data_IF_544059674550
#
_entry.id   IF_544059674550
#
_cell.length_a   1.000
_cell.length_b   1.000
_cell.length_c   1.000
_cell.angle_alpha   90.00
_cell.angle_beta   90.00
_cell.angle_gamma   90.00
#
_symmetry.space_group_name_H-M   'P 1'
#
loop_
_entity.id
_entity.type
_entity.pdbx_description
1 polymer ?
#
# COMPACT_ATOMS: atom_id res chain seq x y z
N UNK A 1 -10.57 17.71 -4.06
CA UNK A 1 -9.32 18.98 -4.91
C UNK A 1 -8.12 19.95 -4.48
N UNK A 2 -9.55 20.74 -3.21
CA UNK A 2 -8.85 21.50 -2.26
C UNK A 2 -7.63 21.22 -1.19
N UNK A 3 -7.98 20.02 -0.15
CA UNK A 3 -6.41 19.74 0.14
C UNK A 3 -5.51 19.22 -0.59
N UNK A 4 -5.60 18.34 -1.45
CA UNK A 4 -4.39 18.30 -2.43
C UNK A 4 -4.04 19.49 -2.87
N UNK A 5 -4.46 20.27 -3.39
CA UNK A 5 -3.74 21.75 -4.22
C UNK A 5 -3.43 22.45 -3.38
N UNK A 6 -3.80 23.06 -1.86
CA UNK A 6 -3.22 23.37 -0.86
C UNK A 6 -1.96 22.59 -0.28
N UNK A 7 -1.81 21.73 -0.15
CA UNK A 7 -0.79 20.83 0.27
C UNK A 7 0.69 20.95 -0.72
N UNK A 8 -0.10 20.65 -1.88
CA UNK A 8 1.03 20.95 -3.56
C UNK A 8 1.57 22.61 -3.38
N UNK A 9 0.54 23.22 -3.04
CA UNK A 9 1.23 24.74 -3.34
C UNK A 9 1.98 25.19 -2.31
N UNK A 10 2.24 24.82 -0.79
CA UNK A 10 2.62 24.72 0.08
C UNK A 10 4.52 23.89 0.05
N UNK A 11 3.87 22.68 -0.34
CA UNK A 11 5.31 21.89 -0.76
C UNK A 11 6.51 22.76 -1.97
N UNK A 12 5.42 23.31 -3.08
CA UNK A 12 6.37 23.60 -4.28
C UNK A 12 7.23 24.93 -3.63
N UNK A 13 6.23 25.96 -2.78
CA UNK A 13 7.08 27.12 -2.38
C UNK A 13 8.22 26.32 -1.06
N UNK A 14 8.00 25.32 -0.52
CA UNK A 14 9.27 24.75 0.58
C UNK A 14 10.55 24.28 -0.26
N UNK A 15 9.95 23.78 -1.65
CA UNK A 15 11.22 22.65 -2.15
C UNK A 15 11.94 23.67 -3.43
N UNK A 16 11.48 24.55 -4.04
CA UNK A 16 11.54 25.72 -4.75
C UNK A 16 13.58 26.16 -5.03
N UNK A 17 13.72 26.37 -3.22
CA UNK A 17 15.23 26.81 -3.32
C UNK A 17 16.04 25.54 -3.36
N UNK A 18 15.89 24.44 -3.48
CA UNK A 18 16.46 23.25 -3.46
C UNK A 18 16.17 22.22 -4.85
N UNK A 19 15.06 22.34 -5.33
CA UNK A 19 14.43 22.05 -6.70
C UNK A 19 14.14 23.32 -7.47
N UNK A 20 14.56 24.56 -7.72
CA UNK A 20 14.11 25.60 -8.43
C UNK A 20 13.28 25.13 -9.91
N UNK A 21 14.14 24.56 -11.02
CA UNK A 21 13.37 24.41 -12.24
C UNK A 21 12.18 23.34 -12.13
N UNK A 22 12.36 22.31 -11.31
CA UNK A 22 10.86 21.71 -11.04
C UNK A 22 10.33 21.89 -10.28
N UNK A 23 10.17 22.50 -9.45
CA UNK A 23 9.42 23.30 -8.37
C UNK A 23 8.07 24.73 -9.53
N UNK A 24 9.64 25.42 -9.98
CA UNK A 24 8.24 26.58 -11.01
C UNK A 24 7.58 26.02 -11.80
N UNK A 25 8.37 24.93 -12.53
CA UNK A 25 7.38 23.71 -14.09
C UNK A 25 6.07 23.57 -13.29
N UNK A 26 6.44 22.58 -12.20
CA UNK A 26 5.19 22.35 -11.67
C UNK A 26 4.09 23.61 -11.11
N UNK A 27 4.64 24.22 -10.68
CA UNK A 27 3.95 25.47 -10.21
C UNK A 27 3.10 26.23 -11.64
N UNK A 28 3.81 26.21 -12.59
CA UNK A 28 3.48 26.55 -13.75
C UNK A 28 1.91 25.89 -14.17
N UNK A 29 1.83 24.99 -14.39
CA UNK A 29 0.86 23.38 -14.75
C UNK A 29 -0.52 24.00 -13.31
N UNK A 30 0.12 23.71 -12.15
CA UNK A 30 -0.54 23.61 -11.13
C UNK A 30 -1.81 25.25 -10.96
N UNK A 31 -0.84 26.48 -11.06
CA UNK A 31 -1.49 27.63 -11.11
C UNK A 31 -1.84 28.38 -12.32
N UNK A 32 -1.18 28.17 -13.26
CA UNK A 32 -1.38 28.31 -14.28
C UNK A 32 -0.81 29.98 -14.51
N UNK A 33 0.05 30.16 -14.27
CA UNK A 33 0.94 31.49 -14.23
C UNK A 33 1.96 32.06 -12.99
N UNK A 34 2.97 32.72 -13.21
CA UNK A 34 3.55 33.25 -12.21
C UNK A 34 4.54 32.42 -11.93
N UNK A 35 5.33 32.59 -10.61
CA UNK A 35 6.77 31.51 -10.62
C UNK A 35 7.13 31.39 -9.31
N UNK A 36 7.07 30.06 -8.59
CA UNK A 36 7.05 29.65 -7.29
C UNK A 36 8.21 30.98 -6.64
N UNK A 37 9.21 30.82 -7.27
CA UNK A 37 10.64 32.04 -7.31
C UNK A 37 9.78 33.07 -6.65
N UNK A 38 9.18 33.94 -7.33
CA UNK A 38 8.30 35.21 -6.45
C UNK A 38 7.01 35.25 -5.31
N UNK A 39 7.21 34.06 -4.97
CA UNK A 39 6.38 33.65 -3.68
C UNK A 39 7.28 33.54 -2.13
N UNK A 40 6.56 33.75 -1.34
CA UNK A 40 6.66 34.00 0.11
C UNK A 40 7.05 32.56 0.72
N UNK A 41 8.40 32.44 1.42
CA UNK A 41 7.97 30.99 2.36
C UNK A 41 6.67 30.66 2.81
N UNK A 42 6.11 29.45 3.05
CA UNK A 42 4.38 28.98 4.06
C UNK A 42 5.00 29.29 5.12
N UNK A 43 4.21 30.19 6.15
CA UNK A 43 4.24 30.78 7.16
C UNK A 43 2.61 30.94 7.77
N UNK A 44 3.12 30.18 9.04
CA UNK A 44 1.80 29.73 9.68
C UNK A 44 1.40 30.88 10.51
N UNK A 45 2.18 32.08 10.50
CA UNK A 45 1.32 33.71 10.95
C UNK A 45 0.49 34.20 9.90
N UNK A 46 0.48 34.06 9.21
CA UNK A 46 -0.23 34.53 7.52
C UNK A 46 -1.35 34.14 7.53
N UNK A 47 -2.67 34.64 7.59
CA UNK A 47 -3.81 34.14 7.91
C UNK A 47 -4.10 33.34 6.12
N UNK A 48 -3.12 33.51 4.97
CA UNK A 48 -3.31 32.39 4.29
C UNK A 48 -3.02 30.89 4.67
N UNK A 49 -1.65 31.04 5.14
CA UNK A 49 -0.90 29.66 5.41
C UNK A 49 -1.29 29.08 6.73
N UNK A 50 -1.80 30.26 7.64
CA UNK A 50 -2.29 29.80 9.08
C UNK A 50 -3.44 28.79 8.73
N UNK A 51 -4.56 28.92 7.90
CA UNK A 51 -4.98 27.98 7.59
C UNK A 51 -5.08 25.97 7.67
N UNK A 52 -3.40 26.26 6.74
CA UNK A 52 -3.07 25.00 6.21
C UNK A 52 -2.21 24.71 8.06
N UNK A 53 -1.60 25.64 8.46
CA UNK A 53 -0.59 25.56 9.57
C UNK A 53 -1.32 24.98 10.89
N UNK A 54 -2.55 25.79 11.08
CA UNK A 54 -3.43 25.57 12.23
C UNK A 54 -4.25 24.01 12.19
N UNK A 55 -4.33 23.39 10.93
CA UNK A 55 -5.15 22.70 11.04
C UNK A 55 -4.83 20.96 11.21
N UNK A 56 -3.69 21.64 12.18
CA UNK A 56 -2.77 20.12 13.04
C UNK A 56 -3.64 19.55 13.71
N UNK A 57 -4.27 18.23 13.18
CA UNK A 57 -5.37 17.54 14.27
C UNK A 57 -4.65 17.01 14.78
N UNK A 58 -4.14 16.59 16.18
CA UNK A 58 -3.39 15.62 16.61
C UNK A 58 -4.07 14.44 17.16
N UNK A 59 -5.29 13.95 17.15
CA UNK A 59 -6.18 13.10 17.41
C UNK A 59 -6.19 12.40 15.97
N UNK A 60 -6.20 13.04 15.04
CA UNK A 60 -6.55 12.58 13.64
C UNK A 60 -5.06 12.17 13.42
N UNK A 61 -4.13 12.79 13.76
CA UNK A 61 -3.12 12.19 13.14
C UNK A 61 -3.01 10.71 13.84
N UNK A 62 -2.61 11.25 15.31
CA UNK A 62 -2.64 9.63 16.32
C UNK A 62 -3.64 8.40 15.94
N UNK A 63 -4.50 8.81 15.23
CA UNK A 63 -5.56 7.50 14.76
C UNK A 63 -5.22 7.53 13.43
N UNK A 64 -4.48 7.90 12.48
CA UNK A 64 -3.76 7.72 11.19
C UNK A 64 -2.36 6.82 10.92
N UNK A 65 -1.86 7.36 12.54
CA UNK A 65 -0.64 6.50 12.09
C UNK A 65 -0.59 4.83 12.30
N UNK A 66 -1.83 4.36 13.23
CA UNK A 66 -1.57 2.77 12.66
C UNK A 66 -1.84 2.64 11.51
N UNK A 67 -2.92 3.10 11.09
CA UNK A 67 -3.15 2.54 9.28
C UNK A 67 -2.15 2.66 8.47
N UNK A 68 -0.98 4.27 8.93
CA UNK A 68 -0.08 3.40 7.71
C UNK A 68 1.25 2.66 8.41
N UNK A 69 1.30 2.42 9.54
CA UNK A 69 2.10 1.43 10.18
C UNK A 69 1.87 -0.36 9.72
N UNK A 70 -0.05 -0.14 9.52
CA UNK A 70 -0.56 -1.42 9.10
C UNK A 70 -0.12 -1.56 7.33
N UNK A 71 -0.27 -0.57 6.67
CA UNK A 71 -0.01 -0.62 5.22
C UNK A 71 1.05 -0.63 4.95
N UNK A 72 2.24 -0.25 5.59
CA UNK A 72 3.67 -0.33 5.14
C UNK A 72 4.13 -2.09 6.11
N UNK A 73 3.44 -2.48 6.99
CA UNK A 73 3.35 -3.96 7.39
C UNK A 73 2.94 -4.71 5.86
N UNK A 74 1.39 -4.25 5.90
CA UNK A 74 1.11 -5.10 4.62
C UNK A 74 1.99 -5.70 3.36
N UNK A 75 2.19 -3.84 2.74
CA UNK A 75 3.44 -4.26 1.67
C UNK A 75 4.34 -5.18 2.24
N UNK A 76 5.15 -4.91 2.60
CA UNK A 76 6.29 -6.32 3.39
C UNK A 76 5.98 -7.54 3.46
N UNK A 77 4.40 -7.67 4.17
CA UNK A 77 3.94 -8.86 3.46
C UNK A 77 4.01 -9.49 2.05
N UNK A 78 3.44 -8.51 1.82
CA UNK A 78 3.16 -9.17 0.06
C UNK A 78 4.43 -9.11 -0.90
N UNK A 79 5.60 -8.49 -0.25
CA UNK A 79 6.98 -8.60 -1.29
C UNK A 79 7.46 -9.56 -0.17
N UNK A 80 7.48 -9.93 0.33
CA UNK A 80 7.99 -11.51 1.32
C UNK A 80 7.29 -12.39 0.41
N UNK A 81 5.90 -12.44 0.31
CA UNK A 81 5.63 -13.41 -0.48
C UNK A 81 5.52 -13.34 -2.10
N UNK A 82 5.68 -12.60 -2.73
CA UNK A 82 6.02 -11.86 -4.09
C UNK A 82 4.54 -11.46 -4.24
N UNK A 83 3.38 -10.99 -3.65
CA UNK A 83 2.02 -11.03 -4.44
C UNK A 83 2.47 -9.31 -4.67
N UNK A 84 2.10 -9.05 -5.61
CA UNK A 84 2.09 -7.47 -6.81
C UNK A 84 0.71 -7.00 -5.44
N UNK A 85 0.83 -5.67 -5.74
CA UNK A 85 -0.18 -4.90 -4.94
C UNK A 85 -1.68 -4.85 -6.01
N UNK A 86 -1.22 -5.12 -7.03
CA UNK A 86 -2.43 -5.08 -8.08
C UNK A 86 -3.37 -6.19 -8.22
N UNK A 87 -2.79 -7.41 -7.60
CA UNK A 87 -3.36 -8.41 -7.11
C UNK A 87 -4.13 -8.46 -6.05
N UNK A 88 -5.60 -8.22 -5.85
CA UNK A 88 -6.54 -8.11 -4.89
C UNK A 88 -5.90 -9.74 -3.82
N UNK A 89 -6.38 -9.07 -2.88
CA UNK A 89 -6.33 -10.19 -2.19
C UNK A 89 -7.62 -10.02 -1.25
N UNK A 90 -8.57 -11.10 -0.65
CA UNK A 90 -10.08 -11.32 0.00
C UNK A 90 -9.41 -10.72 1.35
N UNK A 91 -8.96 -10.84 1.84
CA UNK A 91 -9.17 -10.52 3.16
C UNK A 91 -7.20 -9.80 4.11
N UNK A 92 -7.80 -8.64 5.16
CA UNK A 92 -6.64 -8.75 6.01
C UNK A 92 -7.54 -8.66 7.42
N UNK A 93 -6.79 -8.95 8.35
CA UNK A 93 -6.79 -8.46 10.01
C UNK A 93 -6.32 -7.61 10.47
N UNK A 94 -6.27 -6.70 11.12
CA UNK A 94 -5.46 -5.88 12.10
C UNK A 94 -5.88 -5.61 13.68
N UNK A 95 -4.56 -5.63 14.25
CA UNK A 95 -4.71 -5.48 15.70
C UNK A 95 -4.31 -4.25 15.88
N UNK A 96 -4.57 -3.47 17.10
CA UNK A 96 -3.96 -1.67 17.39
C UNK A 96 -3.90 -2.42 18.65
N UNK A 97 -2.42 -2.29 19.00
CA UNK A 97 -2.05 -2.48 20.81
C UNK A 97 -2.73 -1.30 21.42
N UNK A 98 -3.26 -1.03 22.61
CA UNK A 98 -4.01 -0.29 23.34
C UNK A 98 -4.57 1.04 22.54
N UNK A 99 -5.62 0.39 21.54
CA UNK A 99 -6.62 1.42 20.59
C UNK A 99 -7.43 2.15 21.63
N UNK A 100 -7.97 1.84 22.98
CA UNK A 100 -8.79 2.49 23.38
C UNK A 100 -7.94 3.58 23.90
N UNK A 101 -6.97 4.28 23.96
CA UNK A 101 -6.17 5.04 24.46
C UNK A 101 -6.02 6.29 23.17
N UNK A 102 -6.63 6.24 21.84
CA UNK A 102 -7.01 7.10 21.22
C UNK A 102 -8.39 7.93 20.92
N UNK A 103 -8.21 8.90 20.92
CA UNK A 103 -9.37 9.78 20.56
C UNK A 103 -10.33 9.78 19.84
N UNK A 104 -9.40 9.79 18.63
CA UNK A 104 -10.41 8.60 17.50
C UNK A 104 -10.19 7.83 17.19
N UNK A 105 -11.35 6.74 16.55
CA UNK A 105 -10.63 5.55 16.14
C UNK A 105 -10.12 5.17 14.78
N UNK A 106 -9.01 4.43 14.63
CA UNK A 106 -8.54 4.20 13.81
C UNK A 106 -9.44 3.12 12.54
N UNK A 107 -10.38 3.05 12.71
CA UNK A 107 -11.47 1.75 12.18
C UNK A 107 -11.90 2.86 11.28
N UNK A 108 -11.78 3.97 11.61
CA UNK A 108 -12.55 4.65 10.44
C UNK A 108 -12.15 5.13 9.29
N UNK A 109 -10.69 4.52 9.17
CA UNK A 109 -9.78 4.93 7.85
C UNK A 109 -9.94 3.67 7.52
N UNK A 110 -10.58 2.57 8.04
CA UNK A 110 -10.35 1.10 6.91
C UNK A 110 -10.59 1.22 5.18
N UNK A 111 -11.13 1.87 5.11
CA UNK A 111 -11.23 2.56 3.44
C UNK A 111 -9.85 2.65 3.20
N UNK A 112 -9.29 3.77 3.99
CA UNK A 112 -8.31 3.93 3.21
C UNK A 112 -6.80 3.00 2.99
N UNK A 113 -7.03 1.73 4.20
CA UNK A 113 -5.97 0.65 4.07
C UNK A 113 -6.68 -0.52 3.09
N UNK A 114 -7.92 -0.65 2.57
CA UNK A 114 -8.33 -1.78 1.97
C UNK A 114 -8.00 -1.26 0.72
N UNK A 115 -8.02 0.14 0.30
CA UNK A 115 -7.24 0.83 -0.97
C UNK A 115 -5.90 0.60 -1.04
N UNK A 116 -5.29 0.81 -0.20
CA UNK A 116 -3.44 0.83 -0.31
C UNK A 116 -3.15 -0.20 -0.62
N UNK A 117 -3.41 -1.63 0.64
CA UNK A 117 -3.54 -2.86 0.22
C UNK A 117 -3.88 -3.81 -0.91
N UNK A 118 -5.24 -2.93 -1.45
CA UNK A 118 -5.79 -3.55 -2.32
C UNK A 118 -6.14 -4.58 -1.71
N UNK A 119 -6.92 -4.79 -0.78
CA UNK A 119 -7.88 -6.13 -0.01
C UNK A 119 -9.10 -6.08 -0.12
N UNK A 120 -9.68 -6.53 -0.15
CA UNK A 120 -11.57 -7.13 -0.20
C UNK A 120 -12.12 -6.71 1.03
N UNK A 121 -12.01 -7.02 2.23
CA UNK A 121 -12.40 -6.76 3.68
C UNK A 121 -10.95 -6.77 4.57
N UNK A 122 -11.31 -5.79 5.62
CA UNK A 122 -10.39 -5.36 6.55
C UNK A 122 -11.23 -5.65 8.25
N UNK A 123 -10.97 -6.72 8.76
CA UNK A 123 -11.11 -7.31 9.90
C UNK A 123 -10.50 -6.94 11.15
N UNK A 124 -10.95 -6.39 12.46
CA UNK A 124 -10.28 -5.76 13.31
C UNK A 124 -10.62 -6.86 14.78
N UNK A 125 -9.12 -6.77 14.99
CA UNK A 125 -9.64 -7.74 16.52
C UNK A 125 -8.67 -7.28 18.02
N UNK A 126 -10.13 -7.32 18.72
CA UNK A 126 -9.73 -6.47 19.99
C UNK A 126 -8.53 -8.17 21.03
N UNK A 127 -7.29 -7.57 21.75
CA UNK A 127 -6.80 -8.51 22.38
C UNK A 127 -5.89 -9.34 21.79
N UNK A 128 -5.28 -10.15 21.90
CA UNK A 128 -4.17 -10.71 21.83
C UNK A 128 -4.54 -11.82 20.25
N UNK A 129 -3.69 -11.27 19.32
CA UNK A 129 -4.10 -11.85 17.69
C UNK A 129 -4.26 -13.35 17.98
N UNK A 130 -5.17 -14.49 18.11
CA UNK A 130 -5.08 -15.73 18.25
C UNK A 130 -4.52 -16.60 16.82
N UNK A 131 -4.53 -15.77 15.57
CA UNK A 131 -4.18 -16.28 14.79
C UNK A 131 -2.68 -15.79 14.30
N UNK A 132 -1.77 -15.40 15.12
CA UNK A 132 -0.84 -15.19 15.41
C UNK A 132 0.17 -16.15 16.20
N UNK A 133 0.96 -17.54 16.12
CA UNK A 133 1.59 -17.98 16.85
C UNK A 133 2.88 -17.36 16.53
N UNK A 134 3.49 -16.76 18.06
CA UNK A 134 4.44 -15.54 18.07
C UNK A 134 5.61 -16.55 19.37
N UNK A 135 6.51 -16.34 18.96
CA UNK A 135 8.10 -16.60 19.83
C UNK A 135 8.92 -15.74 19.67
N UNK A 136 9.97 -15.45 20.82
CA UNK A 136 11.04 -14.24 20.66
C UNK A 136 12.00 -15.24 20.65
N UNK A 137 13.48 -14.69 19.90
CA UNK A 137 14.63 -15.23 20.34
C UNK A 137 15.58 -13.74 20.96
N UNK A 138 16.09 -14.63 21.62
CA UNK A 138 16.87 -13.57 22.36
C UNK A 138 17.68 -12.50 21.27
N UNK A 139 18.26 -11.44 21.37
CA UNK A 139 19.25 -10.42 20.50
C UNK A 139 20.59 -10.55 21.06
N UNK A 140 20.92 -11.61 20.60
CA UNK A 140 22.43 -11.49 21.29
C UNK A 140 23.73 -10.56 21.25
N UNK A 141 22.93 -10.01 20.27
CA UNK A 141 24.05 -8.77 20.24
C UNK A 141 24.07 -7.61 21.43
N UNK A 142 22.64 -7.45 22.35
CA UNK A 142 22.36 -6.43 23.13
C UNK A 142 22.50 -7.41 24.33
N UNK A 143 22.07 -8.28 24.30
CA UNK A 143 21.68 -8.78 25.42
C UNK A 143 23.55 -10.08 25.78
N UNK A 144 24.22 -9.77 24.99
CA UNK A 144 25.45 -10.92 24.99
C UNK A 144 26.55 -10.22 26.54
N UNK A 145 26.54 -9.21 26.39
CA UNK A 145 27.32 -8.33 27.13
C UNK A 145 26.67 -8.40 28.81
N UNK A 146 25.44 -8.55 28.66
CA UNK A 146 25.03 -8.17 29.94
C UNK A 146 24.90 -9.64 30.51
N UNK A 147 24.16 -10.40 29.29
CA UNK A 147 24.15 -12.04 30.34
C UNK A 147 25.00 -12.82 30.68
N UNK A 148 25.90 -12.54 30.04
CA UNK A 148 27.39 -13.11 30.07
C UNK A 148 27.30 -14.71 29.83
N UNK A 149 27.80 -15.49 31.15
CA UNK A 149 27.15 -16.83 31.36
C UNK A 149 25.99 -17.12 31.20
N UNK A 150 25.07 -16.62 31.49
CA UNK A 150 23.56 -17.18 31.85
C UNK A 150 23.39 -16.58 30.53
N UNK A 151 23.32 -16.04 29.22
CA UNK A 151 23.01 -15.94 28.03
C UNK A 151 22.48 -17.10 27.86
N UNK A 152 22.79 -18.60 27.81
CA UNK A 152 22.02 -19.29 27.25
C UNK A 152 20.57 -19.75 28.14
N UNK A 153 20.47 -19.69 29.24
CA UNK A 153 19.54 -19.90 30.31
C UNK A 153 18.63 -18.21 29.84
N UNK A 154 18.35 -16.85 29.67
CA UNK A 154 18.33 -15.83 29.42
C UNK A 154 17.47 -15.96 27.85
N UNK A 155 18.11 -16.83 27.16
CA UNK A 155 17.68 -17.23 25.60
C UNK A 155 16.14 -18.23 25.81
N UNK A 156 16.98 -19.34 26.39
CA UNK A 156 15.65 -20.03 26.95
C UNK A 156 14.71 -19.53 27.10
N UNK A 157 14.33 -18.76 28.04
CA UNK A 157 13.88 -18.08 28.69
C UNK A 157 12.74 -17.31 27.57
N UNK A 158 13.32 -16.36 27.10
CA UNK A 158 12.87 -15.62 25.88
C UNK A 158 12.22 -16.40 25.12
N UNK A 159 12.75 -17.56 24.80
CA UNK A 159 11.98 -18.68 23.77
C UNK A 159 10.61 -18.86 24.58
N UNK A 160 10.85 -19.23 25.40
CA UNK A 160 9.43 -19.96 26.14
C UNK A 160 8.89 -18.44 26.80
N UNK A 161 8.68 -17.27 26.61
CA UNK A 161 7.96 -16.23 26.67
C UNK A 161 6.35 -16.79 26.10
N UNK A 162 5.68 -16.59 27.17
CA UNK A 162 3.83 -15.86 26.67
C UNK A 162 3.44 -14.89 26.00
N UNK A 163 3.20 -14.78 25.16
CA UNK A 163 3.20 -13.90 23.85
C UNK A 163 2.53 -12.75 24.58
N UNK A 164 1.71 -12.62 25.85
CA UNK A 164 1.26 -11.32 26.05
C UNK A 164 2.48 -10.50 26.90
N UNK A 165 3.56 -10.96 26.80
CA UNK A 165 4.96 -10.39 27.43
C UNK A 165 6.12 -10.52 26.04
N UNK A 166 5.72 -10.55 25.48
CA UNK A 166 6.79 -10.52 24.17
C UNK A 166 5.87 -9.02 23.75
N UNK A 167 4.23 -8.89 23.55
CA UNK A 167 3.18 -8.10 23.39
C UNK A 167 4.19 -6.56 24.00
N UNK A 168 4.13 -6.68 25.38
CA UNK A 168 4.17 -5.72 25.96
C UNK A 168 5.60 -5.23 26.02
N UNK A 169 6.81 -6.22 25.93
CA UNK A 169 8.17 -5.66 25.64
C UNK A 169 8.03 -5.11 23.68
N UNK A 170 7.06 -5.31 23.18
CA UNK A 170 7.25 -4.87 21.76
C UNK A 170 6.53 -3.34 21.92
N UNK A 171 5.20 -3.09 22.95
CA UNK A 171 4.76 -2.39 23.22
C UNK A 171 5.48 -1.19 23.89
N UNK A 172 6.73 -1.09 23.95
CA UNK A 172 7.78 -0.60 24.67
C UNK A 172 7.74 -0.77 26.07
N UNK A 173 7.39 -1.55 26.97
CA UNK A 173 7.28 -1.82 28.31
C UNK A 173 8.32 -2.24 28.38
N UNK A 174 8.99 -2.44 30.11
CA UNK A 174 10.21 -3.05 30.41
C UNK A 174 9.60 -3.98 31.32
N UNK A 175 10.09 -5.68 31.08
CA UNK A 175 10.18 -6.84 31.93
C UNK A 175 11.49 -7.27 32.42
N UNK A 176 11.03 -7.40 33.97
CA UNK A 176 11.89 -7.98 34.84
C UNK A 176 12.27 -9.40 34.41
N UNK A 177 13.07 -10.45 34.37
CA UNK A 177 13.31 -12.01 34.49
C UNK A 177 14.15 -12.22 35.11
N UNK A 178 14.16 -13.57 35.76
CA UNK A 178 15.58 -14.15 36.70
C UNK A 178 16.16 -14.98 35.73
N UNK A 179 17.31 -15.05 35.38
CA UNK A 179 18.26 -16.32 34.66
C UNK A 179 19.06 -16.66 35.51
N UNK A 180 19.89 -17.74 36.38
CA UNK A 180 20.83 -18.29 36.47
C UNK A 180 21.02 -17.58 37.82
N UNK A 181 20.08 -17.22 38.60
CA UNK A 181 19.95 -16.46 40.28
C UNK A 181 19.99 -14.70 39.64
N UNK A 182 19.98 -14.12 38.54
CA UNK A 182 20.32 -12.93 38.22
C UNK A 182 18.89 -12.43 38.01
N UNK A 183 18.73 -11.01 38.11
CA UNK A 183 17.38 -10.16 37.38
C UNK A 183 18.19 -9.75 36.36
N UNK A 184 17.68 -9.93 35.19
CA UNK A 184 17.19 -8.51 34.02
C UNK A 184 15.94 -7.74 33.47
N UNK A 185 16.28 -7.15 33.36
CA UNK A 185 15.50 -6.02 32.87
C UNK A 185 15.57 -6.04 31.02
N UNK A 186 14.50 -6.40 30.30
CA UNK A 186 14.40 -6.77 28.95
C UNK A 186 14.05 -5.92 28.33
N UNK A 187 14.27 -5.09 27.20
CA UNK A 187 13.34 -3.83 26.52
C UNK A 187 13.60 -4.56 25.26
N UNK A 188 12.65 -3.80 24.26
CA UNK A 188 12.20 -4.40 22.91
C UNK A 188 13.34 -4.72 22.21
N UNK A 189 14.85 -4.00 22.06
CA UNK A 189 15.88 -4.20 21.48
C UNK A 189 16.19 -5.63 21.98
N UNK A 190 16.26 -6.05 23.11
CA UNK A 190 16.98 -7.59 23.82
C UNK A 190 16.25 -8.39 23.10
N UNK A 191 14.91 -8.28 22.24
CA UNK A 191 13.93 -9.64 21.50
C UNK A 191 14.50 -9.47 20.16
N UNK A 192 14.24 -10.34 19.70
CA UNK A 192 14.05 -10.58 17.95
C UNK A 192 12.81 -11.70 17.84
N UNK A 193 11.60 -10.43 17.11
CA UNK A 193 10.15 -11.28 17.34
C UNK A 193 10.81 -12.10 15.94
N UNK A 194 9.54 -13.49 15.87
CA UNK A 194 9.64 -14.52 15.41
C UNK A 194 8.08 -14.81 15.16
N UNK A 195 7.74 -14.65 14.06
CA UNK A 195 5.85 -15.10 13.97
C UNK A 195 5.88 -16.27 12.68
N UNK A 196 4.99 -17.11 13.59
CA UNK A 196 4.74 -18.27 12.05
C UNK A 196 3.39 -18.21 12.01
N UNK A 197 3.30 -17.88 10.64
CA UNK A 197 1.95 -17.53 10.17
C UNK A 197 1.15 -18.86 10.60
N UNK A 198 -0.22 -18.69 10.34
CA UNK A 198 -0.95 -19.68 10.63
C UNK A 198 -1.19 -20.02 8.73
N UNK A 199 -1.65 -21.70 8.62
CA UNK A 199 -2.48 -22.01 6.77
C UNK A 199 -3.04 -20.47 6.36
N UNK A 200 -2.32 -19.77 5.27
CA UNK A 200 -2.96 -18.98 4.28
C UNK A 200 -3.24 -17.83 4.82
N UNK A 201 -2.33 -17.40 6.16
CA UNK A 201 -2.64 -16.24 6.94
C UNK A 201 -1.15 -15.28 7.59
N UNK A 202 -0.47 -14.58 6.45
CA UNK A 202 0.77 -14.31 6.47
C UNK A 202 0.72 -13.21 7.50
N UNK A 203 1.47 -13.31 8.61
CA UNK A 203 1.57 -12.11 9.92
C UNK A 203 2.64 -11.52 9.39
N UNK A 204 2.57 -9.94 10.15
CA UNK A 204 3.58 -9.23 10.25
C UNK A 204 2.87 -8.40 11.48
N UNK A 205 4.45 -7.74 12.13
CA UNK A 205 3.71 -6.80 13.61
C UNK A 205 5.05 -5.76 13.90
N UNK A 206 4.93 -4.54 14.42
CA UNK A 206 5.94 -3.91 15.04
C UNK A 206 5.71 -3.55 16.18
N UNK A 207 5.03 -4.15 16.99
CA UNK A 207 4.93 -4.06 18.50
C UNK A 207 3.37 -3.30 18.77
N UNK A 208 3.28 -1.90 17.92
CA UNK A 208 1.65 -1.40 18.30
C UNK A 208 1.12 -1.85 17.30
N UNK A 209 1.02 -2.20 15.80
CA UNK A 209 0.28 -2.54 15.23
C UNK A 209 0.62 -3.91 14.84
N UNK A 210 -0.62 -5.31 14.74
CA UNK A 210 -0.09 -6.80 13.99
C UNK A 210 -1.15 -6.47 13.17
N UNK A 211 -0.59 -7.11 12.13
CA UNK A 211 -1.49 -7.80 10.91
C UNK A 211 -1.32 -9.30 10.38
N UNK A 212 -3.19 -9.37 10.21
CA UNK A 212 -2.77 -10.72 9.30
C UNK A 212 -3.22 -10.47 7.82
N UNK A 213 -2.12 -10.95 6.78
CA UNK A 213 -3.05 -10.79 5.40
C UNK A 213 -3.35 -12.57 4.66
N UNK A 214 -4.39 -12.32 4.70
CA UNK A 214 -4.89 -13.33 3.44
C UNK A 214 -4.57 -13.60 2.47
N UNK A 215 -3.42 -14.62 2.07
CA UNK A 215 -2.41 -14.78 0.80
C UNK A 215 -2.85 -15.86 -0.08
N UNK A 216 -4.12 -16.41 0.16
CA UNK A 216 -4.84 -17.23 -0.57
C UNK A 216 -5.63 -16.63 -1.90
N UNK A 217 -5.05 -17.12 -3.08
CA UNK A 217 -6.00 -16.31 -4.40
C UNK A 217 -6.89 -17.00 -5.19
N UNK A 218 -7.88 -17.37 -4.52
CA UNK A 218 -9.03 -17.92 -5.67
C UNK A 218 -9.17 -17.07 -7.07
N UNK A 219 -9.80 -18.10 -8.06
CA UNK A 219 -9.85 -18.36 -9.42
C UNK A 219 -10.55 -16.99 -9.66
N UNK A 220 -11.27 -16.09 -8.99
CA UNK A 220 -11.94 -15.00 -9.09
C UNK A 220 -11.13 -13.79 -9.24
N UNK A 221 -10.26 -14.00 -7.83
CA UNK A 221 -9.32 -12.46 -7.33
C UNK A 221 -8.23 -12.90 -8.28
N UNK A 222 -7.95 -13.98 -9.20
CA UNK A 222 -6.88 -14.26 -9.56
C UNK A 222 -6.82 -13.28 -11.20
N UNK A 223 -8.60 -13.70 -11.33
CA UNK A 223 -9.22 -13.10 -12.83
C UNK A 223 -9.40 -11.52 -12.49
N UNK A 224 -9.83 -11.22 -11.43
CA UNK A 224 -9.38 -9.72 -11.70
C UNK A 224 -8.51 -8.82 -11.38
N UNK A 225 -7.00 -9.98 -10.69
CA UNK A 225 -5.57 -9.12 -10.83
C UNK A 225 -5.46 -9.21 -12.34
N UNK A 226 -5.87 -10.11 -13.23
CA UNK A 226 -5.54 -9.85 -14.68
C UNK A 226 -5.95 -8.79 -14.88
N UNK A 227 -7.43 -8.61 -14.93
CA UNK A 227 -7.82 -7.61 -15.36
C UNK A 227 -7.63 -6.33 -15.21
N UNK A 228 -6.95 -5.98 -14.06
CA UNK A 228 -6.44 -4.74 -13.34
C UNK A 228 -4.93 -4.55 -14.23
N UNK A 229 -4.09 -5.81 -14.54
CA UNK A 229 -2.88 -5.17 -15.32
C UNK A 229 -3.17 -5.24 -16.24
N UNK A 230 -4.31 -6.08 -17.39
CA UNK A 230 -5.08 -5.09 -18.46
C UNK A 230 -5.18 -3.52 -18.65
N UNK A 231 -5.68 -3.49 -17.62
CA UNK A 231 -6.46 -1.77 -17.35
C UNK A 231 -5.03 -1.31 -17.25
N UNK A 232 -3.98 -1.48 -16.61
CA UNK A 232 -2.73 -0.68 -16.49
C UNK A 232 -1.99 -0.70 -18.10
N UNK A 233 -2.40 -1.68 -18.55
CA UNK A 233 -1.04 -1.76 -19.91
C UNK A 233 -1.75 -0.72 -21.16
N UNK A 234 -3.23 -0.92 -21.18
CA UNK A 234 -3.90 0.04 -21.63
C UNK A 234 -3.80 1.44 -21.05
N UNK A 235 -3.32 1.81 -20.17
CA UNK A 235 -3.06 3.79 -19.97
C UNK A 235 -2.41 3.32 -20.02
N UNK A 236 -0.79 2.48 -19.76
CA UNK A 236 0.72 2.84 -19.77
C UNK A 236 0.49 3.07 -21.74
N UNK A 237 -0.49 2.19 -22.71
CA UNK A 237 -0.34 2.61 -24.42
C UNK A 237 -0.60 4.44 -24.81
N UNK A 238 -2.22 4.01 -23.62
CA UNK A 238 -2.76 5.46 -23.82
C UNK A 238 -1.39 6.60 -23.47
N UNK A 239 -0.83 6.84 -23.10
CA UNK A 239 0.12 7.65 -22.12
C UNK A 239 1.55 7.72 -23.44
N UNK A 240 1.81 6.97 -23.81
CA UNK A 240 2.85 6.30 -24.94
C UNK A 240 2.66 6.95 -26.38
N UNK A 241 1.36 6.71 -26.45
CA UNK A 241 0.34 7.18 -27.72
C UNK A 241 0.38 8.69 -27.39
N UNK A 242 0.77 9.26 -26.71
CA UNK A 242 0.24 11.01 -26.49
C UNK A 242 -1.01 11.48 -26.22
N UNK A 243 -1.77 10.64 -26.03
CA UNK A 243 -3.41 11.02 -25.12
C UNK A 243 -3.75 11.89 -24.08
N UNK A 244 -4.52 12.89 -24.22
CA UNK A 244 -4.81 13.07 -23.42
C UNK A 244 -5.44 12.38 -22.36
N UNK A 245 -6.22 12.85 -21.10
CA UNK A 245 -6.70 12.02 -20.06
C UNK A 245 -8.02 11.84 -20.47
N UNK A 246 -8.55 13.23 -20.98
CA UNK A 246 -10.15 12.66 -21.54
C UNK A 246 -10.39 12.53 -22.76
N UNK A 247 -9.67 11.52 -23.83
CA UNK A 247 -9.43 11.05 -24.97
C UNK A 247 -9.70 9.85 -24.47
N UNK A 248 -10.72 9.72 -25.81
CA UNK A 248 -11.95 8.30 -25.65
C UNK A 248 -10.64 7.61 -26.96
N UNK A 249 -11.22 5.91 -26.16
CA UNK A 249 -10.22 5.04 -27.52
C UNK A 249 -11.12 4.20 -28.04
N UNK A 250 -10.72 3.28 -29.18
CA UNK A 250 -11.38 2.65 -29.43
C UNK A 250 -10.29 1.11 -28.91
N UNK A 251 -10.80 -0.02 -28.44
CA UNK A 251 -9.51 -1.20 -28.06
C UNK A 251 -9.93 -2.16 -28.43
N UNK A 252 -8.96 -2.67 -29.67
CA UNK A 252 -8.76 -4.04 -30.01
C UNK A 252 -7.61 -4.87 -29.53
N UNK A 253 -8.42 -5.83 -28.52
CA UNK A 253 -7.39 -6.76 -28.19
C UNK A 253 -7.42 -8.37 -27.94
N UNK A 254 -6.35 -9.15 -28.64
CA UNK A 254 -6.32 -10.55 -28.43
C UNK A 254 -5.37 -11.19 -27.43
N UNK A 255 -5.56 -12.56 -27.38
CA UNK A 255 -5.23 -13.31 -26.72
C UNK A 255 -5.47 -14.59 -26.07
N UNK A 256 -4.84 -15.24 -25.26
CA UNK A 256 -5.34 -16.93 -24.94
C UNK A 256 -6.83 -16.81 -24.61
N UNK A 257 -7.19 -18.02 -24.10
CA UNK A 257 -8.58 -18.22 -23.79
C UNK A 257 -8.37 -18.03 -22.19
N UNK A 258 -7.56 -17.73 -21.47
CA UNK A 258 -7.54 -17.74 -20.23
C UNK A 258 -7.77 -15.70 -19.83
N UNK A 259 -7.13 -15.43 -20.88
CA UNK A 259 -7.69 -13.72 -20.60
C UNK A 259 -8.73 -13.63 -21.36
N UNK A 260 -9.57 -13.94 -22.91
CA UNK A 260 -11.27 -14.27 -22.87
C UNK A 260 -11.71 -14.36 -21.73
N UNK A 261 -11.77 -15.28 -20.91
CA UNK A 261 -12.59 -15.81 -19.85
C UNK A 261 -12.46 -14.49 -18.94
N UNK A 262 -11.21 -14.09 -18.56
CA UNK A 262 -11.03 -12.39 -17.73
C UNK A 262 -11.97 -11.67 -18.20
N UNK A 263 -11.90 -11.18 -19.82
CA UNK A 263 -12.67 -10.23 -20.52
C UNK A 263 -14.05 -10.61 -20.22
N UNK A 264 -14.50 -11.97 -20.38
CA UNK A 264 -15.98 -12.32 -20.58
C UNK A 264 -16.58 -11.23 -19.13
N UNK A 265 -16.19 -11.29 -17.85
CA UNK A 265 -16.54 -10.64 -16.81
C UNK A 265 -15.91 -9.23 -16.69
N UNK A 266 -14.99 -8.93 -17.07
CA UNK A 266 -14.46 -8.03 -16.66
C UNK A 266 -14.46 -6.71 -17.83
N UNK A 267 -14.45 -6.80 -18.95
CA UNK A 267 -14.64 -6.04 -19.92
C UNK A 267 -15.25 -4.78 -19.91
N UNK A 268 -16.37 -4.91 -19.33
CA UNK A 268 -17.37 -3.34 -18.95
C UNK A 268 -16.67 -2.58 -18.14
N UNK A 269 -16.17 -3.35 -17.06
CA UNK A 269 -15.05 -2.37 -15.87
C UNK A 269 -13.51 -1.63 -16.64
N UNK A 270 -13.07 -2.36 -17.40
CA UNK A 270 -12.05 -1.84 -17.99
C UNK A 270 -12.07 -0.58 -18.98
N UNK A 271 -13.53 -1.41 -19.90
CA UNK A 271 -13.56 -0.03 -20.97
C UNK A 271 -13.92 0.96 -20.37
N UNK A 272 -14.96 1.32 -18.97
CA UNK A 272 -14.95 2.45 -18.40
C UNK A 272 -13.87 2.71 -17.82
N UNK A 273 -12.82 2.41 -17.23
CA UNK A 273 -11.36 2.77 -16.67
C UNK A 273 -10.34 3.74 -17.73
N UNK A 274 -11.11 2.96 -18.78
CA UNK A 274 -10.05 3.21 -20.15
C UNK A 274 -10.65 4.19 -21.20
N UNK A 275 -11.92 4.91 -20.92
CA UNK A 275 -12.83 5.61 -21.33
C UNK A 275 -13.02 5.24 -23.17
N UNK A 276 -13.39 3.61 -23.24
CA UNK A 276 -13.51 2.84 -24.02
C UNK A 276 -14.98 2.55 -24.52
N UNK A 277 -15.55 3.88 -24.69
CA UNK A 277 -17.30 3.91 -25.01
C UNK A 277 -18.03 2.47 -25.78
N UNK A 278 -17.14 2.18 -26.59
CA UNK A 278 -17.55 0.70 -27.54
C UNK A 278 -17.27 -0.51 -27.13
N UNK A 279 -16.77 -0.79 -25.89
CA UNK A 279 -16.10 -1.56 -25.09
C UNK A 279 -14.81 -1.98 -25.44
N UNK A 280 -14.86 -3.60 -25.28
CA UNK A 280 -13.08 -3.87 -25.91
C UNK A 280 -13.57 -4.69 -27.04
N UNK A 281 -13.05 -4.75 -28.03
CA UNK A 281 -13.12 -5.87 -28.76
C UNK A 281 -12.08 -6.61 -29.14
N UNK A 282 -12.82 -8.11 -28.79
CA UNK A 282 -11.39 -9.60 -28.97
C UNK A 282 -11.77 -9.63 -30.23
N UNK A 283 -10.21 -10.28 -30.38
CA UNK A 283 -10.57 -10.96 -31.55
C UNK A 283 -9.59 -12.48 -31.13
N UNK A 284 -9.87 -13.62 -31.88
CA UNK A 284 -8.86 -14.64 -32.13
C UNK A 284 -7.89 -14.45 -33.17
N UNK A 285 -7.45 -13.94 -33.85
CA UNK A 285 -6.37 -13.59 -34.50
C UNK A 285 -5.30 -12.57 -33.88
N UNK A 286 -3.71 -12.62 -34.22
CA UNK A 286 -3.18 -11.62 -34.16
C UNK A 286 -3.68 -10.18 -34.55
N UNK A 287 -3.15 -9.35 -34.15
CA UNK A 287 -3.57 -8.02 -34.96
C UNK A 287 -2.64 -7.54 -35.75
N UNK A 288 -3.30 -6.62 -36.19
CA UNK A 288 -1.61 -6.25 -37.65
C UNK A 288 -0.71 -5.85 -36.42
N UNK A 289 0.53 -6.28 -36.66
CA UNK A 289 1.98 -5.58 -36.59
C UNK A 289 2.36 -4.08 -36.99
N UNK A 290 1.65 -3.91 -38.13
CA UNK A 290 2.78 -2.83 -38.84
C UNK A 290 1.54 -1.69 -38.42
N UNK A 291 0.90 -1.86 -37.32
CA UNK A 291 0.04 -0.51 -37.11
C UNK A 291 1.11 -0.05 -36.09
N UNK A 292 1.30 1.04 -36.23
CA UNK A 292 2.30 1.93 -34.96
C UNK A 292 1.62 2.26 -33.81
N UNK A 293 0.23 2.01 -33.40
CA UNK A 293 -0.39 1.73 -32.07
C UNK A 293 -0.60 0.07 -31.64
N UNK A 294 0.47 -0.21 -32.31
CA UNK A 294 0.27 -2.25 -31.82
C UNK A 294 1.37 -2.02 -30.73
N UNK A 295 0.69 -2.74 -29.90
CA UNK A 295 2.27 -3.25 -28.75
C UNK A 295 1.28 -5.00 -28.09
N UNK A 296 2.70 -5.38 -27.82
CA UNK A 296 2.43 -6.62 -27.28
C UNK A 296 2.84 -6.43 -25.33
N UNK A 297 2.23 -7.16 -24.56
CA UNK A 297 2.07 -6.86 -23.06
C UNK A 297 2.39 -8.14 -22.39
N UNK A 298 2.98 -8.46 -22.17
CA UNK A 298 3.50 -9.49 -21.06
C UNK A 298 2.75 -9.30 -19.42
N UNK A 299 1.65 -10.50 -19.08
CA UNK A 299 0.82 -10.60 -17.93
C UNK A 299 1.33 -11.29 -17.09
N UNK A 300 1.13 -11.16 -15.64
CA UNK A 300 1.25 -12.52 -14.84
C UNK A 300 0.45 -13.59 -15.42
N UNK A 301 1.34 -14.59 -14.85
CA UNK A 301 0.78 -16.73 -15.25
C UNK A 301 1.47 -16.67 -16.15
N UNK A 302 2.49 -16.00 -16.84
CA UNK A 302 3.09 -16.58 -18.03
C UNK A 302 1.70 -16.33 -19.48
N UNK A 303 0.81 -14.88 -19.31
CA UNK A 303 0.17 -14.65 -19.97
C UNK A 303 0.48 -13.68 -21.05
N UNK A 304 0.19 -13.14 -22.22
CA UNK A 304 0.44 -11.78 -23.05
C UNK A 304 -1.14 -11.70 -23.83
N UNK A 305 -0.87 -10.21 -23.68
CA UNK A 305 -1.69 -10.08 -24.83
C UNK A 305 -1.44 -8.71 -26.18
N UNK A 306 -2.01 -8.83 -26.81
CA UNK A 306 -1.94 -8.03 -27.82
C UNK A 306 -2.60 -6.61 -28.35
N UNK A 307 -2.71 -5.62 -28.50
CA UNK A 307 -3.32 -4.64 -28.15
C UNK A 307 -2.96 -3.72 -29.60
N UNK A 308 -4.28 -2.91 -29.78
CA UNK A 308 -3.80 -1.36 -30.96
C UNK A 308 -5.60 -0.90 -30.09
N UNK A 309 -4.79 0.42 -29.76
CA UNK A 309 -5.51 1.54 -29.45
C UNK A 309 -5.68 2.69 -30.34
N UNK A 310 -6.82 3.37 -30.75
CA UNK A 310 -7.21 4.11 -31.83
C UNK A 310 -7.71 5.00 -31.09
N UNK A 311 -7.30 6.39 -31.37
CA UNK A 311 -8.46 7.74 -30.76
C UNK A 311 -9.79 8.07 -31.70
N UNK A 312 -10.86 8.10 -30.76
CA UNK A 312 -12.40 8.42 -31.31
C UNK A 312 -12.07 9.64 -31.19
N UNK A 313 -12.71 10.42 -32.02
CA UNK A 313 -13.39 11.90 -32.07
C UNK A 313 -15.05 11.53 -31.87
N UNK A 314 -15.21 11.99 -30.29
CA UNK A 314 -16.90 12.04 -30.47
C UNK A 314 -17.44 13.23 -30.94
N UNK A 315 -17.20 13.71 -32.20
CA UNK A 315 -17.80 14.84 -32.91
C UNK A 315 -19.34 14.61 -33.65
N UNK A 316 -19.96 13.48 -33.82
CA UNK A 316 -21.30 12.87 -34.05
C UNK A 316 -21.52 11.90 -33.34
N UNK A 317 -22.09 11.74 -32.09
CA UNK A 317 -23.93 11.54 -31.69
C UNK A 317 -24.27 12.67 -31.09
N UNK A 318 -25.10 13.30 -31.85
CA UNK A 318 -26.81 14.18 -31.64
C UNK A 318 -27.57 13.31 -31.21
#
# INVERSE_FOLDING_TARGET
>A
FATLYQALHAVLRMIAPVTPFFADAIWGELVGGGSVHLQMYPDSNNDTDAAIASSYDADLSAAMNPIMRASSLGRSVRERVQIRVRQPLSSMVVHIAKENKLAMSPREYSDALRQELNVKEVTWINGTPDFLKVSAKANFKTLGRKAGKNMKALAALIGDMPREQIFALQGGEELTVEAGGESYTLINEDIILQTESAEGLEAATDGYVTIGLNTEISVELRAEGIAREITNRLQTQRKEVGLEMSDRIEVRLTGCAAVQNVLDVHAAAIAEEVLAPSGIFFSEESLDIADNAYRQWDLPDDLSIEVIIGKIDVTTAS
#
